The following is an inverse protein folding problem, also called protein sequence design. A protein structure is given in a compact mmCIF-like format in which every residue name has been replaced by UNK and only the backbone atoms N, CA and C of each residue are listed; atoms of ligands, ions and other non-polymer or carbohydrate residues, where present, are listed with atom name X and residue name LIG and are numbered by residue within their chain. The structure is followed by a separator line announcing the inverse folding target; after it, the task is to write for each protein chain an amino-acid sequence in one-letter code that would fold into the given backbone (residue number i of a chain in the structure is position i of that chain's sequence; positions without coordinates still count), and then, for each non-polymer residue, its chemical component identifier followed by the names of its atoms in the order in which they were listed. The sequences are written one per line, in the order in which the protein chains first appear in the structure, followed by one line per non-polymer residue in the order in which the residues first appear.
data_IF_601332104711
#
_entry.id   IF_601332104711
#
_cell.length_a   1.000
_cell.length_b   1.000
_cell.length_c   1.000
_cell.angle_alpha   90.00
_cell.angle_beta   90.00
_cell.angle_gamma   90.00
#
_symmetry.space_group_name_H-M   'P 1'
#
loop_
_entity.id
_entity.type
_entity.pdbx_description
1 polymer ?
#
# COMPACT_ATOMS: atom_id res chain seq x y z
N UNK A 1 11.01 23.52 -56.91
CA UNK A 1 10.54 22.90 -58.20
C UNK A 1 11.45 21.49 -58.30
N UNK A 2 10.89 20.59 -59.00
CA UNK A 2 11.41 18.83 -59.17
C UNK A 2 10.84 18.41 -58.15
N UNK A 3 10.06 17.61 -58.09
CA UNK A 3 9.33 16.29 -59.15
C UNK A 3 10.44 15.13 -59.57
N UNK A 4 10.67 14.20 -59.58
CA UNK A 4 9.83 13.30 -59.62
C UNK A 4 10.20 11.64 -59.26
N UNK A 5 9.44 10.97 -59.84
CA UNK A 5 7.98 9.98 -59.93
C UNK A 5 7.09 8.49 -59.09
N UNK A 6 6.92 8.22 -58.50
CA UNK A 6 5.07 7.64 -59.25
C UNK A 6 5.88 5.92 -59.44
N UNK A 7 5.12 4.95 -59.25
CA UNK A 7 4.35 4.39 -59.79
C UNK A 7 3.16 3.40 -58.80
N UNK A 8 2.04 3.52 -60.02
CA UNK A 8 0.63 2.55 -59.40
C UNK A 8 0.16 1.69 -60.44
N UNK A 9 -1.22 0.50 -59.73
CA UNK A 9 -2.11 -0.17 -60.22
C UNK A 9 -1.84 -1.08 -59.87
N UNK A 10 -2.79 -2.24 -59.84
CA UNK A 10 -4.37 -1.58 -60.56
C UNK A 10 -5.56 -2.95 -60.25
N UNK A 11 -7.11 -2.25 -59.58
CA UNK A 11 -8.26 -3.15 -59.70
C UNK A 11 -8.93 -4.15 -59.98
N UNK A 12 -9.32 -4.82 -59.33
CA UNK A 12 -10.97 -5.42 -59.52
C UNK A 12 -11.42 -6.18 -58.32
N UNK A 13 -12.71 -7.06 -58.47
CA UNK A 13 -13.92 -6.65 -59.21
C UNK A 13 -14.94 -7.57 -58.22
N UNK A 14 -16.19 -7.09 -57.38
CA UNK A 14 -17.62 -7.50 -57.27
C UNK A 14 -17.88 -8.84 -56.66
N UNK A 15 -18.53 -8.69 -55.53
CA UNK A 15 -20.14 -9.90 -55.26
C UNK A 15 -20.20 -10.57 -54.54
N UNK A 16 -20.86 -10.61 -53.60
CA UNK A 16 -21.97 -11.42 -52.88
C UNK A 16 -21.50 -12.83 -52.58
N UNK A 17 -21.44 -13.26 -51.21
CA UNK A 17 -22.98 -14.37 -51.07
C UNK A 17 -22.93 -14.85 -49.09
N UNK A 18 -23.84 -14.74 -48.60
CA UNK A 18 -24.17 -14.80 -47.29
C UNK A 18 -23.78 -16.79 -46.67
N UNK A 19 -22.82 -16.75 -45.89
CA UNK A 19 -23.40 -17.46 -45.10
C UNK A 19 -23.07 -17.86 -43.46
N UNK A 20 -23.87 -18.33 -42.63
CA UNK A 20 -23.98 -18.11 -40.83
C UNK A 20 -23.18 -19.14 -40.41
N UNK A 21 -22.61 -19.04 -39.27
CA UNK A 21 -21.59 -19.91 -38.23
C UNK A 21 -21.44 -19.10 -37.11
N UNK A 22 -21.75 -19.76 -36.21
CA UNK A 22 -21.59 -19.01 -34.58
C UNK A 22 -20.56 -19.65 -33.70
N UNK A 23 -20.94 -18.37 -32.25
CA UNK A 23 -19.97 -18.57 -31.58
C UNK A 23 -18.47 -19.32 -31.33
N UNK A 24 -17.90 -18.12 -30.84
CA UNK A 24 -16.88 -18.62 -29.98
C UNK A 24 -16.28 -17.16 -29.41
N UNK A 25 -16.48 -17.21 -28.31
CA UNK A 25 -16.49 -15.63 -27.48
C UNK A 25 -14.49 -15.95 -26.63
N UNK A 26 -13.54 -14.89 -27.25
CA UNK A 26 -12.39 -14.54 -26.56
C UNK A 26 -12.68 -13.18 -26.76
N UNK A 27 -13.64 -12.92 -25.70
CA UNK A 27 -12.58 -11.36 -25.18
C UNK A 27 -11.70 -11.53 -24.40
N UNK A 28 -10.51 -11.33 -25.03
CA UNK A 28 -9.13 -11.61 -23.98
C UNK A 28 -9.28 -9.95 -23.62
N UNK A 29 -9.72 -10.20 -22.15
CA UNK A 29 -9.70 -8.51 -21.57
C UNK A 29 -8.66 -8.57 -21.11
N UNK A 30 -7.57 -7.98 -21.56
CA UNK A 30 -6.09 -7.66 -21.01
C UNK A 30 -6.29 -6.49 -20.15
N UNK A 31 -7.05 -6.92 -18.99
CA UNK A 31 -6.91 -5.21 -18.59
C UNK A 31 -5.20 -4.64 -18.10
N UNK A 32 -5.11 -4.01 -18.76
CA UNK A 32 -3.59 -2.94 -18.38
C UNK A 32 -3.99 -2.47 -16.93
N UNK A 33 -3.69 -3.26 -16.12
CA UNK A 33 -3.59 -2.31 -14.82
C UNK A 33 -2.68 -1.00 -14.75
N UNK A 34 -3.23 0.04 -15.24
CA UNK A 34 -2.46 1.15 -14.72
C UNK A 34 -1.88 1.01 -13.14
N UNK A 35 -1.02 0.94 -12.91
CA UNK A 35 -0.37 1.45 -11.68
C UNK A 35 -0.55 2.85 -11.61
N UNK A 36 -1.62 3.49 -11.15
CA UNK A 36 -1.63 5.01 -10.39
C UNK A 36 -1.50 4.36 -9.29
N UNK A 37 -0.78 4.28 -8.73
CA UNK A 37 0.10 4.32 -7.20
C UNK A 37 -0.28 5.47 -6.80
N UNK A 38 -1.83 5.62 -6.12
CA UNK A 38 -2.50 7.14 -5.35
C UNK A 38 -1.01 7.51 -4.62
N UNK A 39 -0.25 8.43 -4.86
CA UNK A 39 0.81 8.78 -4.17
C UNK A 39 0.26 10.16 -2.87
N UNK A 40 0.17 9.28 -1.29
CA UNK A 40 -0.38 9.40 -0.80
C UNK A 40 0.32 10.17 0.04
N UNK A 41 -0.04 11.13 0.93
CA UNK A 41 0.96 12.58 1.43
C UNK A 41 1.35 11.60 3.03
N UNK A 42 2.91 11.86 3.27
CA UNK A 42 3.30 11.21 4.09
C UNK A 42 3.21 11.20 5.45
N UNK A 43 3.25 10.34 6.44
CA UNK A 43 2.54 10.71 7.86
C UNK A 43 3.23 11.70 8.20
N UNK A 44 2.50 12.33 8.45
CA UNK A 44 2.96 13.69 9.65
C UNK A 44 2.83 13.25 11.23
N UNK A 45 4.08 13.19 11.92
CA UNK A 45 3.96 12.71 13.00
C UNK A 45 3.49 13.82 14.06
N UNK A 46 4.21 14.92 13.67
CA UNK A 46 3.81 16.24 14.43
C UNK A 46 2.10 16.40 14.23
N UNK A 47 1.59 15.94 13.75
CA UNK A 47 -0.31 16.04 13.44
C UNK A 47 -0.21 15.03 14.48
N UNK A 48 -0.01 13.57 14.25
CA UNK A 48 -0.28 12.45 15.57
C UNK A 48 -0.04 12.98 16.64
N UNK A 49 0.71 13.51 16.90
CA UNK A 49 1.15 13.85 18.49
C UNK A 49 0.27 15.03 19.12
N UNK A 50 -0.55 15.91 18.46
CA UNK A 50 -1.79 16.57 19.13
C UNK A 50 -3.39 15.86 18.57
N UNK A 51 -3.05 14.35 18.46
CA UNK A 51 -4.36 14.05 18.19
C UNK A 51 -4.92 14.04 16.83
N UNK A 52 -4.41 14.65 15.47
CA UNK A 52 -4.80 14.62 14.32
C UNK A 52 -3.83 13.62 13.25
N UNK A 53 -5.29 12.55 13.23
CA UNK A 53 -4.42 11.64 12.53
C UNK A 53 -4.77 11.46 11.01
N UNK A 54 -5.57 12.48 10.79
CA UNK A 54 -5.51 12.66 8.73
C UNK A 54 -4.56 12.17 7.90
N UNK A 55 -3.37 12.27 8.33
CA UNK A 55 -2.08 11.88 7.53
C UNK A 55 -2.36 10.07 7.18
N UNK A 56 -2.90 9.09 8.49
CA UNK A 56 -3.04 7.90 8.81
C UNK A 56 -4.07 7.92 8.34
N UNK A 57 -4.92 8.56 8.13
CA UNK A 57 -6.62 8.15 7.66
C UNK A 57 -6.85 6.78 6.62
N UNK A 58 -7.66 5.85 6.95
CA UNK A 58 -7.78 4.96 5.90
C UNK A 58 -7.45 3.33 5.99
N UNK A 59 -7.17 2.43 5.75
CA UNK A 59 -6.92 1.13 5.80
C UNK A 59 -5.52 0.49 5.26
N UNK A 60 -4.85 0.16 6.26
CA UNK A 60 -3.33 -0.26 6.38
C UNK A 60 -3.70 -1.82 6.29
N UNK A 61 -3.03 -2.79 5.78
CA UNK A 61 -3.08 -4.07 5.35
C UNK A 61 -1.56 -4.75 5.38
N UNK A 62 -1.11 -6.05 6.26
CA UNK A 62 -0.09 -6.76 5.48
C UNK A 62 -0.51 -7.52 4.89
N UNK A 63 0.43 -8.91 4.69
CA UNK A 63 0.78 -9.41 3.55
C UNK A 63 -0.04 -10.97 4.18
N UNK A 64 -0.25 -10.94 5.71
CA UNK A 64 -0.92 -11.89 6.24
C UNK A 64 -2.36 -11.68 6.56
N UNK A 65 -2.70 -10.54 5.78
CA UNK A 65 -4.33 -10.70 5.18
C UNK A 65 -5.15 -9.19 6.65
N UNK A 66 -4.07 -9.20 7.61
CA UNK A 66 -4.61 -8.42 8.93
C UNK A 66 -4.67 -7.22 8.44
N UNK A 67 -5.69 -6.16 8.68
CA UNK A 67 -5.95 -5.13 8.86
C UNK A 67 -6.00 -4.44 9.98
N UNK A 68 -5.17 -3.01 9.50
CA UNK A 68 -6.35 -1.93 10.83
C UNK A 68 -6.49 -0.30 10.26
N UNK A 69 -7.25 0.39 10.52
CA UNK A 69 -8.09 1.38 9.91
C UNK A 69 -8.18 2.28 10.60
N UNK A 70 -8.04 3.59 10.19
CA UNK A 70 -7.57 5.07 11.02
C UNK A 70 -8.57 5.87 10.09
N UNK A 71 -9.19 6.63 11.30
CA UNK A 71 -9.76 8.10 10.91
C UNK A 71 -9.16 9.22 11.28
N UNK A 72 -9.50 10.17 10.79
CA UNK A 72 -8.44 11.94 11.24
C UNK A 72 -8.30 11.97 13.10
N UNK A 73 -9.31 10.98 13.59
CA UNK A 73 -9.73 10.92 15.46
C UNK A 73 -8.45 9.77 15.50
N UNK A 74 -8.46 8.18 14.80
CA UNK A 74 -7.35 7.91 15.33
C UNK A 74 -7.16 6.15 14.62
N UNK A 75 -7.33 5.11 15.60
CA UNK A 75 -7.51 3.82 15.25
C UNK A 75 -8.83 3.52 15.50
N UNK A 76 -9.82 2.62 14.73
CA UNK A 76 -11.12 2.47 14.27
C UNK A 76 -11.33 1.29 14.25
N UNK A 77 -10.26 0.54 14.60
CA UNK A 77 -10.30 -1.22 14.42
C UNK A 77 -10.79 -2.02 15.41
N UNK A 78 -11.95 -2.56 14.92
CA UNK A 78 -13.13 -2.63 16.24
C UNK A 78 -12.27 -3.51 17.59
N UNK A 79 -12.70 -3.30 18.68
CA UNK A 79 -11.76 -4.12 19.43
C UNK A 79 -10.45 -3.41 20.10
N UNK A 80 -10.35 -2.43 19.63
CA UNK A 80 -8.48 -1.87 19.83
C UNK A 80 -9.29 0.16 20.24
N UNK A 81 -8.24 0.12 21.19
CA UNK A 81 -8.13 1.63 21.65
C UNK A 81 -6.52 2.14 21.42
N UNK A 82 -6.16 3.34 20.97
CA UNK A 82 -4.84 3.78 20.85
C UNK A 82 -4.48 5.30 21.82
N UNK A 83 -3.16 5.03 22.19
CA UNK A 83 -2.87 6.13 23.04
C UNK A 83 -1.15 6.69 22.96
N UNK A 84 -1.23 7.57 22.62
CA UNK A 84 0.48 8.13 22.31
C UNK A 84 1.17 7.28 23.98
N UNK A 85 2.21 6.57 23.01
CA UNK A 85 3.33 5.96 24.66
C UNK A 85 4.44 6.79 24.06
N UNK A 86 4.90 7.05 23.06
CA UNK A 86 6.55 7.92 22.89
C UNK A 86 6.38 8.24 21.54
N UNK A 87 7.91 9.28 21.64
CA UNK A 87 8.37 9.42 19.97
C UNK A 87 9.70 8.63 20.68
N UNK A 88 10.16 8.32 19.36
CA UNK A 88 11.53 7.46 19.39
C UNK A 88 12.80 9.04 19.10
N UNK A 89 14.07 8.71 19.46
CA UNK A 89 14.86 9.81 18.90
C UNK A 89 14.84 10.16 17.42
N UNK A 90 14.32 9.17 16.23
CA UNK A 90 14.60 9.45 15.00
C UNK A 90 13.24 9.82 14.51
N UNK A 91 12.52 10.02 15.67
CA UNK A 91 10.82 11.04 15.28
C UNK A 91 9.96 9.98 14.52
N UNK A 92 10.16 8.70 14.94
CA UNK A 92 8.59 7.59 14.99
C UNK A 92 8.04 7.45 16.43
N UNK A 93 7.14 7.57 16.17
CA UNK A 93 5.87 7.35 17.11
C UNK A 93 5.95 5.96 17.41
N UNK A 94 5.58 5.66 18.67
CA UNK A 94 5.33 4.54 19.53
C UNK A 94 3.57 4.85 20.18
N UNK A 95 2.78 4.44 19.68
CA UNK A 95 1.69 4.18 20.29
C UNK A 95 1.38 2.76 20.63
N UNK A 96 0.58 2.60 22.45
CA UNK A 96 -0.24 2.12 22.50
C UNK A 96 -1.33 1.52 22.31
N UNK A 97 -1.33 0.03 22.01
CA UNK A 97 -2.95 -0.23 21.81
C UNK A 97 -3.15 -1.31 22.40
N UNK A 98 -4.48 -1.08 23.41
CA UNK A 98 -5.12 -2.00 23.71
C UNK A 98 -6.31 -2.74 22.85
N UNK A 99 -6.52 -3.95 22.99
CA UNK A 99 -6.84 -4.78 22.48
C UNK A 99 -7.89 -5.33 23.97
N UNK A 100 -9.35 -6.18 24.00
CA UNK A 100 -9.66 -6.57 24.80
C UNK A 100 -9.33 -8.26 25.57
N UNK A 101 -8.39 -8.34 24.98
CA UNK A 101 -7.67 -9.76 25.03
C UNK A 101 -6.03 -9.28 25.48
N UNK A 102 -5.46 -8.33 24.96
CA UNK A 102 -4.05 -7.69 24.91
C UNK A 102 -3.76 -6.67 25.65
N UNK A 103 -2.95 -6.56 26.90
CA UNK A 103 -2.45 -5.00 27.13
C UNK A 103 -0.87 -4.49 26.34
N UNK A 104 -0.41 -3.63 26.68
CA UNK A 104 0.62 -2.83 25.96
C UNK A 104 1.48 -3.76 24.14
N UNK A 105 0.48 -3.72 23.73
CA UNK A 105 0.83 -3.94 21.93
C UNK A 105 0.67 -2.36 21.40
N UNK A 106 2.42 -2.89 21.11
CA UNK A 106 3.32 -1.46 20.39
C UNK A 106 2.94 -0.96 18.98
N UNK A 107 2.38 -0.35 18.22
CA UNK A 107 2.75 0.01 17.10
C UNK A 107 3.62 1.03 17.09
N UNK A 108 4.42 0.90 15.99
CA UNK A 108 5.76 1.80 15.60
C UNK A 108 4.91 2.34 14.97
N UNK A 109 4.63 3.64 14.06
CA UNK A 109 4.39 4.61 13.28
C UNK A 109 5.99 5.03 12.51
N UNK A 110 6.65 4.67 11.46
CA UNK A 110 7.45 4.21 10.76
C UNK A 110 7.55 5.25 9.63
N UNK A 111 7.26 6.59 9.45
CA UNK A 111 7.44 7.78 7.64
C UNK A 111 8.08 6.38 6.67
N UNK A 112 7.39 7.10 5.47
CA UNK A 112 8.35 6.87 4.49
C UNK A 112 10.45 7.17 4.47
N UNK A 113 11.11 6.78 4.27
CA UNK A 113 12.45 6.93 4.06
C UNK A 113 12.69 7.20 5.33
N UNK A 114 12.52 6.86 6.47
CA UNK A 114 12.69 6.41 7.93
C UNK A 114 13.07 4.77 8.56
N UNK A 115 13.87 4.77 8.95
CA UNK A 115 14.00 3.42 9.44
C UNK A 115 13.74 2.82 11.27
N UNK A 116 12.63 1.77 11.44
CA UNK A 116 13.01 0.85 12.76
C UNK A 116 13.94 0.87 13.56
N UNK A 117 14.50 1.59 14.36
CA UNK A 117 15.88 0.88 15.21
C UNK A 117 15.98 -0.45 15.66
N UNK A 118 17.23 -0.81 15.16
CA UNK A 118 17.87 -2.14 15.69
C UNK A 118 17.56 -2.23 17.53
N UNK A 119 17.69 -1.21 17.96
CA UNK A 119 17.36 -1.36 19.55
C UNK A 119 15.85 -1.91 20.15
N UNK A 120 14.78 -2.49 18.84
CA UNK A 120 14.03 -2.90 19.13
C UNK A 120 13.34 -4.33 18.73
N UNK A 121 14.51 -4.48 18.08
CA UNK A 121 14.48 -5.70 17.99
C UNK A 121 15.58 -6.80 18.08
N UNK A 122 15.83 -8.67 18.33
CA UNK A 122 16.34 -9.52 19.26
C UNK A 122 17.22 -9.83 18.19
N UNK A 123 18.33 -10.08 18.71
CA UNK A 123 19.58 -11.04 17.87
C UNK A 123 20.19 -10.61 17.01
N UNK A 124 20.28 -8.88 16.65
CA UNK A 124 20.85 -8.57 16.06
C UNK A 124 20.09 -8.23 14.74
N UNK A 125 18.56 -8.44 14.69
CA UNK A 125 17.82 -8.29 13.39
C UNK A 125 17.66 -6.81 13.57
N UNK A 126 16.89 -6.50 12.55
CA UNK A 126 16.81 -4.88 11.76
C UNK A 126 15.82 -4.99 10.67
N UNK A 127 15.75 -3.78 10.75
CA UNK A 127 14.06 -3.24 9.99
C UNK A 127 14.49 -3.81 8.44
N UNK A 128 13.83 -4.72 7.96
CA UNK A 128 14.22 -5.29 6.57
C UNK A 128 13.02 -4.89 5.71
N UNK A 129 11.79 -3.97 6.39
CA UNK A 129 10.54 -3.27 5.68
C UNK A 129 11.04 -2.23 3.99
N UNK A 130 10.03 -2.37 3.77
CA UNK A 130 10.25 -1.45 2.45
C UNK A 130 10.25 0.10 2.57
N UNK A 131 11.27 0.60 3.00
CA UNK A 131 11.56 1.62 3.44
C UNK A 131 11.37 2.86 2.71
N UNK A 132 10.80 2.90 1.03
CA UNK A 132 10.19 3.91 0.58
C UNK A 132 8.45 4.10 0.91
N UNK A 133 7.94 3.65 1.76
CA UNK A 133 6.55 3.62 2.63
C UNK A 133 6.38 3.87 3.45
N UNK A 134 5.35 4.58 3.82
CA UNK A 134 4.74 4.75 5.81
C UNK A 134 4.92 3.34 5.84
N UNK A 135 4.97 3.12 7.00
CA UNK A 135 4.35 1.82 7.42
C UNK A 135 3.85 2.12 9.11
N UNK A 136 3.29 0.39 9.62
CA UNK A 136 2.95 0.37 11.01
C UNK A 136 3.28 -1.11 11.23
N UNK A 137 3.98 -1.14 12.44
CA UNK A 137 4.93 -2.38 12.76
C UNK A 137 4.23 -2.40 13.71
N UNK A 138 4.11 -3.96 14.32
CA UNK A 138 3.62 -4.09 15.46
C UNK A 138 4.81 -4.92 16.57
N UNK A 139 4.41 -4.70 17.53
CA UNK A 139 5.72 -5.09 18.70
C UNK A 139 5.57 -6.95 18.24
N UNK A 140 4.78 -7.30 17.92
CA UNK A 140 4.38 -8.58 17.79
C UNK A 140 4.87 -9.13 16.77
N UNK A 141 5.55 -8.90 15.62
CA UNK A 141 6.17 -8.55 14.33
C UNK A 141 8.14 -8.37 14.61
N UNK A 142 8.51 -8.11 15.25
CA UNK A 142 9.82 -7.76 15.39
C UNK A 142 10.58 -8.70 15.19
N UNK A 143 10.26 -9.70 16.09
CA UNK A 143 10.69 -11.26 16.46
C UNK A 143 10.29 -12.26 15.52
N UNK A 144 9.72 -12.22 14.26
CA UNK A 144 9.07 -13.12 13.76
C UNK A 144 10.20 -13.79 12.42
N UNK A 145 9.84 -14.74 11.94
CA UNK A 145 10.83 -15.23 11.35
C UNK A 145 9.81 -14.48 9.73
N UNK A 146 9.23 -13.98 9.91
CA UNK A 146 8.36 -13.33 8.89
C UNK A 146 8.13 -11.95 8.94
N UNK A 147 8.80 -11.19 10.15
CA UNK A 147 9.02 -9.57 10.10
C UNK A 147 8.05 -9.06 9.37
N UNK A 148 8.91 -9.03 7.31
CA UNK A 148 7.97 -8.36 6.50
C UNK A 148 6.68 -8.58 6.33
N UNK A 149 6.50 -9.71 6.04
CA UNK A 149 4.92 -10.28 5.75
C UNK A 149 3.94 -9.50 6.95
N UNK A 150 4.38 -9.48 8.12
CA UNK A 150 3.61 -8.74 9.06
C UNK A 150 3.64 -7.14 9.06
N UNK A 151 4.04 -6.54 8.83
CA UNK A 151 4.44 -4.85 8.52
C UNK A 151 3.39 -4.29 7.76
N UNK A 152 2.47 -3.34 8.29
CA UNK A 152 0.94 -2.91 7.70
C UNK A 152 1.65 -1.97 6.82
N UNK A 153 1.15 -1.71 5.41
CA UNK A 153 0.97 -0.61 4.17
C UNK A 153 0.20 0.08 4.32
N UNK A 154 -0.33 1.20 3.55
CA UNK A 154 -1.03 1.86 3.04
C UNK A 154 -2.20 1.07 1.65
N UNK A 155 -3.35 0.96 1.58
CA UNK A 155 -4.22 0.36 0.76
C UNK A 155 -4.49 1.51 -0.11
N UNK A 156 -3.93 1.79 -1.33
CA UNK A 156 -4.55 2.97 -1.82
C UNK A 156 -6.03 2.47 -2.89
N UNK A 157 -6.69 3.39 -3.07
CA UNK A 157 -8.21 3.59 -2.80
C UNK A 157 -7.79 3.54 -4.75
N UNK A 158 -8.32 2.60 -5.19
CA UNK A 158 -8.55 2.40 -6.73
C UNK A 158 -9.53 2.79 -6.91
#
# INVERSE_FOLDING_TARGET
MQTKQSQAGKTKRSTDTKQTTEAHSESSQSSSHSNNEEILAPIDTGAVLRADYSSMSGTWKNEEGQTLTFDQRGLTTSGMTVSLLNIDQDGNLLLNVETGTKNNLTLYIVPANKILSNQYFSNGQSDESDKTKDRIISSESLNSGKFTNRVYYHVSSH
#
